data_IF_087579993776
#
_entry.id   IF_087579993776
#
_cell.length_a   1.000
_cell.length_b   1.000
_cell.length_c   1.000
_cell.angle_alpha   90.00
_cell.angle_beta   90.00
_cell.angle_gamma   90.00
#
_symmetry.space_group_name_H-M   'P 1'
#
loop_
_entity.id
_entity.type
_entity.pdbx_description
1 polymer ?
#
# COMPACT_ATOMS: atom_id res chain seq x y z
N UNK A 1 15.52 -22.31 32.54
CA UNK A 1 15.99 -20.63 32.39
C UNK A 1 14.91 -20.47 32.16
N UNK A 2 13.51 -19.04 32.70
CA UNK A 2 12.82 -18.88 32.07
C UNK A 2 13.56 -17.35 31.12
N UNK A 3 13.18 -17.63 29.88
CA UNK A 3 13.43 -16.52 28.60
C UNK A 3 13.34 -15.05 29.58
N UNK A 4 13.46 -14.21 29.39
CA UNK A 4 12.85 -12.72 30.09
C UNK A 4 11.87 -12.51 29.22
N UNK A 5 10.59 -12.36 29.75
CA UNK A 5 9.40 -12.18 28.27
C UNK A 5 10.29 -10.06 28.18
N UNK A 6 10.68 -10.30 26.74
CA UNK A 6 10.95 -8.96 26.03
C UNK A 6 9.84 -8.55 25.52
N UNK A 7 9.15 -7.24 26.06
CA UNK A 7 8.24 -6.55 25.25
C UNK A 7 8.55 -5.02 25.35
N UNK A 8 7.86 -4.26 24.09
CA UNK A 8 8.46 -3.58 23.38
C UNK A 8 7.06 -2.48 23.20
N UNK A 9 7.32 -1.38 23.27
CA UNK A 9 5.98 -0.05 22.63
C UNK A 9 6.71 0.70 21.66
N UNK A 10 5.85 0.24 20.61
CA UNK A 10 6.40 1.33 19.46
C UNK A 10 5.07 2.49 19.28
N UNK A 11 5.11 3.03 18.15
CA UNK A 11 4.26 4.05 17.08
C UNK A 11 3.11 2.98 17.00
N UNK A 12 1.71 3.32 16.25
CA UNK A 12 1.59 2.00 15.16
C UNK A 12 1.75 2.04 14.23
N UNK A 13 1.56 1.63 12.93
CA UNK A 13 1.77 0.88 11.92
C UNK A 13 0.65 1.83 10.50
N UNK A 14 1.07 2.69 9.71
CA UNK A 14 0.60 3.20 8.77
C UNK A 14 0.83 2.41 6.86
N UNK A 15 -0.73 1.81 6.92
CA UNK A 15 -0.13 1.07 5.81
C UNK A 15 -0.92 2.06 4.33
N UNK A 16 0.52 2.28 3.11
CA UNK A 16 -0.06 3.25 2.41
C UNK A 16 -1.03 2.34 1.51
N UNK A 17 -0.92 1.13 1.30
CA UNK A 17 -1.66 0.40 0.47
C UNK A 17 -2.68 -0.83 0.71
N UNK A 18 -3.39 -0.81 0.50
CA UNK A 18 -4.81 -2.00 1.01
C UNK A 18 -5.80 -1.89 0.18
N UNK A 19 -6.26 -2.70 -0.33
CA UNK A 19 -7.01 -3.17 -1.48
C UNK A 19 -8.09 -4.23 -0.73
N UNK A 20 -8.09 -4.31 0.29
CA UNK A 20 -9.30 -4.83 0.85
C UNK A 20 -8.30 -5.80 2.64
N UNK A 21 -9.22 -6.53 3.51
CA UNK A 21 -8.56 -7.00 4.35
C UNK A 21 -9.72 -7.31 5.18
N UNK A 22 -9.58 -8.72 5.37
CA UNK A 22 -10.29 -10.08 6.65
C UNK A 22 -11.35 -10.52 5.42
N UNK A 23 -11.66 -10.48 4.25
CA UNK A 23 -12.32 -11.21 3.31
C UNK A 23 -13.42 -9.71 2.70
N UNK A 24 -13.13 -9.05 2.93
CA UNK A 24 -13.77 -7.46 2.55
C UNK A 24 -12.92 -7.07 1.49
N UNK A 25 -13.39 -6.98 0.31
CA UNK A 25 -13.07 -6.43 -0.84
C UNK A 25 -13.43 -4.66 -0.92
N UNK A 26 -12.43 -3.51 -1.33
CA UNK A 26 -12.74 -2.58 -0.90
C UNK A 26 -12.87 -1.82 -2.18
N UNK A 27 -12.62 -2.76 -2.95
CA UNK A 27 -13.12 -2.16 -4.70
C UNK A 27 -14.47 -3.08 -4.95
N UNK A 28 -15.27 -2.61 -4.15
CA UNK A 28 -16.37 -3.32 -4.02
C UNK A 28 -17.80 -2.37 -4.34
N UNK A 29 -18.27 -1.81 -5.31
CA UNK A 29 -18.98 -0.79 -5.08
C UNK A 29 -20.25 -0.54 -4.52
N UNK A 30 -20.67 -2.27 -3.85
CA UNK A 30 -21.31 -2.55 -2.49
C UNK A 30 -21.05 -2.52 -1.40
N UNK A 31 -19.86 -2.22 -0.81
CA UNK A 31 -19.24 -2.88 0.45
C UNK A 31 -20.01 -1.94 1.56
N UNK A 32 -20.86 -3.14 2.30
CA UNK A 32 -21.27 -2.69 3.04
C UNK A 32 -20.68 -1.72 4.79
N UNK A 33 -21.05 -0.88 5.05
CA UNK A 33 -20.17 -0.08 6.20
C UNK A 33 -20.02 -0.62 7.42
N UNK A 34 -20.70 -1.77 7.64
CA UNK A 34 -20.93 -2.97 9.34
C UNK A 34 -19.12 -3.65 8.83
N UNK A 35 -19.34 -4.20 7.46
CA UNK A 35 -18.06 -5.17 6.86
C UNK A 35 -17.04 -4.10 6.50
N UNK A 36 -16.71 -2.76 6.09
CA UNK A 36 -15.75 -2.04 6.32
C UNK A 36 -15.54 -2.23 7.79
N UNK A 37 -16.23 -1.51 8.73
CA UNK A 37 -16.09 -1.66 9.96
C UNK A 37 -15.05 -3.14 10.64
N UNK A 38 -15.82 -3.92 10.38
CA UNK A 38 -15.41 -5.26 10.58
C UNK A 38 -13.71 -5.53 10.32
N UNK A 39 -13.78 -4.84 9.15
CA UNK A 39 -12.29 -5.54 7.70
C UNK A 39 -11.15 -4.44 8.84
N UNK A 40 -11.51 -3.08 9.33
CA UNK A 40 -10.57 -2.24 9.71
C UNK A 40 -10.35 -2.92 11.01
N UNK A 41 -11.34 -3.65 11.67
CA UNK A 41 -10.72 -3.92 13.16
C UNK A 41 -9.99 -5.10 13.76
N UNK A 42 -9.76 -5.84 12.37
CA UNK A 42 -8.93 -6.92 12.27
C UNK A 42 -7.73 -6.56 11.64
N UNK A 43 -7.39 -5.65 10.57
CA UNK A 43 -6.37 -5.00 10.54
C UNK A 43 -6.22 -4.15 11.65
N UNK A 44 -6.76 -3.35 12.64
CA UNK A 44 -6.02 -2.81 13.89
C UNK A 44 -5.20 -4.02 14.81
N UNK A 45 -5.90 -4.87 14.80
CA UNK A 45 -5.61 -6.42 15.65
C UNK A 45 -3.52 -6.34 15.26
N UNK A 46 -3.82 -6.01 13.89
CA UNK A 46 -1.91 -6.81 12.97
C UNK A 46 -1.62 -5.15 13.92
N UNK A 47 -2.10 -4.56 14.69
CA UNK A 47 -1.12 -3.48 14.35
C UNK A 47 -1.37 -2.20 13.64
N UNK A 48 -1.84 -1.97 12.56
CA UNK A 48 -2.33 -1.17 11.72
C UNK A 48 -2.78 -0.18 12.51
N UNK A 49 -2.70 1.15 12.66
CA UNK A 49 -3.08 2.11 13.57
C UNK A 49 -3.77 3.36 12.18
N UNK A 50 -3.33 3.26 11.36
CA UNK A 50 -3.93 4.27 9.79
C UNK A 50 -3.55 3.26 8.88
N UNK A 51 -4.60 3.82 7.79
CA UNK A 51 -4.49 3.34 6.39
C UNK A 51 -5.14 4.32 5.92
N UNK A 52 -4.76 3.80 3.90
CA UNK A 52 -5.26 4.69 2.73
C UNK A 52 -5.92 3.31 1.91
N UNK A 53 -7.10 2.87 1.92
CA UNK A 53 -7.80 1.88 1.33
C UNK A 53 -7.44 2.43 0.11
N UNK A 54 -7.43 1.64 -0.91
CA UNK A 54 -6.65 1.34 -2.34
C UNK A 54 -7.74 1.32 -3.09
N UNK A 55 -7.90 1.86 -4.51
CA UNK A 55 -8.99 1.19 -5.63
C UNK A 55 -8.19 1.27 -6.59
N UNK A 56 -8.02 0.39 -7.22
CA UNK A 56 -6.81 -0.19 -8.67
C UNK A 56 -8.00 0.16 -9.87
N UNK A 57 -7.11 -0.11 -11.16
CA UNK A 57 -8.00 0.42 -12.17
C UNK A 57 -9.48 0.11 -12.33
N UNK A 58 -10.35 0.87 -12.74
CA UNK A 58 -11.91 0.32 -13.17
C UNK A 58 -12.45 1.21 -13.60
N UNK A 59 -13.57 1.40 -14.53
CA UNK A 59 -14.12 2.12 -15.03
C UNK A 59 -14.67 3.53 -14.26
N UNK A 60 -14.85 4.48 -14.70
CA UNK A 60 -15.51 6.13 -13.87
C UNK A 60 -16.29 5.74 -12.96
N UNK A 61 -17.20 5.15 -13.83
CA UNK A 61 -18.25 4.87 -12.85
C UNK A 61 -18.63 4.01 -11.84
N UNK A 62 -17.45 2.78 -11.90
CA UNK A 62 -17.05 1.89 -10.50
C UNK A 62 -16.63 2.60 -9.63
N UNK A 63 -15.25 3.02 -10.14
CA UNK A 63 -14.27 4.21 -9.33
C UNK A 63 -15.11 4.73 -8.80
N UNK A 64 -16.29 5.70 -8.70
CA UNK A 64 -17.10 6.69 -8.06
C UNK A 64 -17.78 6.01 -7.34
N UNK A 65 -18.60 4.74 -7.79
CA UNK A 65 -19.16 3.98 -6.59
C UNK A 65 -18.63 3.42 -5.69
N UNK A 66 -17.51 2.97 -5.85
CA UNK A 66 -16.26 2.38 -4.51
C UNK A 66 -15.91 3.61 -3.99
N UNK A 67 -15.76 4.80 -4.26
CA UNK A 67 -14.91 5.77 -3.28
C UNK A 67 -16.41 6.33 -2.77
N UNK A 68 -17.75 6.49 -3.21
CA UNK A 68 -18.90 6.78 -2.46
C UNK A 68 -19.15 5.43 -1.53
N UNK A 69 -19.28 4.33 -1.57
CA UNK A 69 -18.89 3.34 -0.83
C UNK A 69 -17.79 3.08 0.64
N UNK A 70 -16.99 3.61 0.28
CA UNK A 70 -15.82 3.73 0.81
C UNK A 70 -16.16 5.08 1.90
N UNK A 71 -16.42 6.04 1.55
CA UNK A 71 -16.92 7.48 2.37
C UNK A 71 -18.13 7.03 3.10
N UNK A 72 -19.33 6.53 2.36
CA UNK A 72 -20.35 6.11 3.66
C UNK A 72 -19.98 5.17 4.31
N UNK A 73 -19.03 4.17 4.12
CA UNK A 73 -18.30 3.13 5.18
C UNK A 73 -17.69 4.07 6.35
N UNK A 74 -16.60 5.04 5.99
CA UNK A 74 -16.33 5.86 7.07
C UNK A 74 -16.91 6.71 7.76
N UNK A 75 -18.04 7.59 7.30
CA UNK A 75 -18.97 8.16 7.96
C UNK A 75 -20.08 7.59 8.62
N UNK A 76 -19.73 6.22 8.65
CA UNK A 76 -20.61 5.26 9.78
C UNK A 76 -19.83 5.51 10.76
N UNK A 77 -18.65 5.31 10.77
CA UNK A 77 -17.89 4.37 11.35
C UNK A 77 -16.99 5.49 12.26
N UNK A 78 -16.81 5.66 13.66
CA UNK A 78 -15.96 6.47 14.63
C UNK A 78 -14.46 6.02 14.12
N UNK A 79 -14.33 3.97 14.15
CA UNK A 79 -12.81 3.27 13.96
C UNK A 79 -12.46 4.02 12.73
N UNK A 80 -13.47 3.77 11.47
CA UNK A 80 -13.31 4.70 10.15
C UNK A 80 -12.84 5.75 10.17
N UNK A 81 -13.07 6.49 11.28
CA UNK A 81 -12.25 7.88 10.58
C UNK A 81 -11.74 8.04 11.25
N UNK A 82 -10.97 7.09 12.09
CA UNK A 82 -9.66 7.79 13.06
C UNK A 82 -8.49 6.27 12.16
N UNK A 83 -8.94 5.27 11.64
CA UNK A 83 -7.96 4.38 10.87
C UNK A 83 -7.76 5.15 9.52
N UNK A 84 -9.10 5.56 9.04
CA UNK A 84 -8.99 5.79 7.28
C UNK A 84 -8.47 7.46 7.17
N UNK A 85 -7.27 7.49 6.84
CA UNK A 85 -6.37 9.17 6.99
C UNK A 85 -6.32 9.53 5.55
N UNK A 86 -6.98 8.55 4.31
CA UNK A 86 -6.80 9.03 3.29
C UNK A 86 -7.36 7.61 2.51
N UNK A 87 -7.26 7.83 0.93
CA UNK A 87 -7.85 7.14 -0.16
C UNK A 87 -6.16 6.79 -1.21
N UNK A 88 -5.88 5.88 -1.59
CA UNK A 88 -4.77 5.30 -2.54
C UNK A 88 -5.41 5.31 -4.09
N UNK A 89 -5.43 6.19 -4.88
CA UNK A 89 -5.80 5.29 -6.60
C UNK A 89 -4.73 5.08 -7.39
N UNK A 90 -4.34 3.68 -7.21
CA UNK A 90 -3.69 3.00 -8.10
C UNK A 90 -4.80 2.88 -9.82
N UNK A 91 -3.97 3.77 -10.56
CA UNK A 91 -4.45 3.76 -11.75
C UNK A 91 -5.93 4.43 -11.57
N UNK A 92 -6.57 4.56 -13.03
CA UNK A 92 -5.71 4.00 -14.14
C UNK A 92 -5.24 4.54 -14.91
N UNK A 93 -4.17 5.50 -14.65
CA UNK A 93 -2.73 6.29 -15.29
C UNK A 93 -1.71 5.70 -15.31
N UNK A 94 -1.43 4.33 -15.52
CA UNK A 94 -0.62 3.26 -15.59
C UNK A 94 -0.15 2.98 -17.18
N UNK A 95 0.39 2.29 -17.18
CA UNK A 95 1.67 1.47 -18.43
C UNK A 95 0.58 0.81 -19.28
N UNK A 96 0.39 1.09 -20.84
CA UNK A 96 -0.31 0.02 -21.53
C UNK A 96 0.26 -1.17 -21.61
N UNK A 97 1.54 -1.12 -21.70
CA UNK A 97 2.96 -2.41 -22.02
C UNK A 97 2.54 -3.85 -20.74
N UNK A 98 2.42 -4.68 -21.73
CA UNK A 98 2.02 -5.57 -21.01
C UNK A 98 3.25 -6.15 -19.92
N UNK A 99 2.75 -6.50 -18.67
CA UNK A 99 4.08 -6.88 -17.80
C UNK A 99 4.32 -5.88 -16.83
N UNK A 100 4.40 -4.27 -17.74
CA UNK A 100 4.46 -2.69 -16.86
C UNK A 100 2.85 -2.83 -15.87
N UNK A 101 2.00 -3.12 -16.55
CA UNK A 101 0.65 -2.68 -16.09
C UNK A 101 -0.41 -3.80 -15.16
N UNK A 102 0.92 -5.15 -14.81
CA UNK A 102 0.31 -5.98 -14.08
C UNK A 102 -0.50 -6.56 -14.24
N UNK A 103 -1.98 -6.84 -13.29
CA UNK A 103 -3.26 -7.55 -13.09
C UNK A 103 -4.20 -6.35 -13.97
N UNK A 104 -4.19 -5.01 -13.83
CA UNK A 104 -4.97 -3.95 -14.46
C UNK A 104 -5.25 -3.94 -15.36
N UNK A 105 -6.73 -4.38 -15.93
CA UNK A 105 -6.96 -4.36 -17.35
C UNK A 105 -7.27 -3.13 -18.37
N UNK A 106 -6.35 -3.59 -19.38
CA UNK A 106 -6.07 -2.43 -20.63
C UNK A 106 -7.69 -1.47 -20.75
N UNK A 107 -8.39 -2.49 -21.28
CA UNK A 107 -9.78 -1.72 -21.23
C UNK A 107 -10.23 -0.40 -20.44
N UNK A 108 -9.55 -0.51 -19.35
CA UNK A 108 -9.76 1.15 -18.45
C UNK A 108 -8.88 1.67 -18.40
N UNK A 109 -7.93 1.07 -18.64
CA UNK A 109 -6.56 2.56 -18.57
C UNK A 109 -6.97 3.50 -19.55
N UNK A 110 -6.10 4.30 -19.36
CA UNK A 110 -5.81 5.63 -19.67
C UNK A 110 -4.99 7.36 -19.57
N UNK A 111 -5.11 7.67 -20.44
CA UNK A 111 -3.84 8.92 -20.27
C UNK A 111 -3.88 9.76 -18.98
N UNK A 112 -3.32 10.39 -18.54
CA UNK A 112 -3.22 11.10 -17.69
C UNK A 112 -4.36 12.36 -17.84
N UNK A 113 -5.30 12.50 -16.74
CA UNK A 113 -6.40 13.47 -17.01
C UNK A 113 -7.23 14.21 -15.60
N UNK A 114 -6.90 15.73 -15.71
CA UNK A 114 -7.58 16.01 -14.42
C UNK A 114 -8.42 16.21 -13.88
N UNK A 115 -9.78 16.47 -14.96
CA UNK A 115 -10.83 15.87 -14.89
C UNK A 115 -11.40 14.99 -14.27
N UNK A 116 -10.94 14.26 -14.87
CA UNK A 116 -11.36 12.82 -14.47
C UNK A 116 -10.69 12.44 -12.64
N UNK A 117 -9.56 12.39 -12.84
CA UNK A 117 -8.87 12.83 -11.19
C UNK A 117 -10.01 13.70 -10.29
N UNK A 118 -10.64 14.32 -10.87
CA UNK A 118 -11.29 15.82 -9.43
C UNK A 118 -12.61 15.26 -9.27
N UNK A 119 -13.61 14.54 -10.44
CA UNK A 119 -14.51 13.50 -10.07
C UNK A 119 -14.55 12.53 -9.40
N UNK A 120 -13.52 11.75 -9.01
CA UNK A 120 -13.21 10.60 -8.20
C UNK A 120 -13.00 11.37 -6.77
N UNK A 121 -12.21 12.17 -6.71
CA UNK A 121 -11.69 13.35 -5.78
C UNK A 121 -12.93 13.79 -4.86
N UNK A 122 -14.06 14.27 -5.81
CA UNK A 122 -15.36 14.50 -5.79
C UNK A 122 -15.99 13.64 -4.62
N UNK A 123 -15.96 12.29 -5.40
CA UNK A 123 -16.59 11.23 -5.21
C UNK A 123 -15.93 10.60 -3.68
N UNK A 124 -14.89 11.17 -3.07
CA UNK A 124 -14.34 10.41 -2.27
C UNK A 124 -14.28 11.27 -1.27
N UNK A 125 -14.83 12.38 -1.15
CA UNK A 125 -15.11 13.58 -0.24
C UNK A 125 -13.70 14.42 -0.12
N UNK A 126 -13.03 14.18 -0.82
CA UNK A 126 -11.53 15.01 -0.80
C UNK A 126 -10.70 14.19 -0.50
N UNK A 127 -10.65 13.15 0.07
CA UNK A 127 -10.23 12.29 0.77
C UNK A 127 -8.62 11.00 -0.36
N UNK A 128 -8.51 11.48 -1.71
CA UNK A 128 -7.57 10.60 -2.44
C UNK A 128 -6.12 11.62 -1.75
N UNK A 129 -5.39 10.92 -1.15
CA UNK A 129 -4.26 11.76 -0.66
C UNK A 129 -3.13 10.86 -1.35
N UNK A 130 -2.74 10.04 -2.11
CA UNK A 130 -1.72 9.13 -3.06
C UNK A 130 -2.36 8.78 -4.36
N UNK A 131 -1.60 8.86 -5.18
CA UNK A 131 -2.34 8.72 -6.96
C UNK A 131 -0.86 7.86 -7.19
N UNK A 132 -0.80 6.52 -7.70
CA UNK A 132 0.18 5.79 -8.83
C UNK A 132 0.24 6.18 -10.36
N UNK A 133 1.41 6.48 -10.48
CA UNK A 133 1.07 7.27 -12.38
C UNK A 133 2.37 6.34 -12.61
N UNK A 134 2.37 5.98 -14.17
CA UNK A 134 3.37 5.90 -15.30
C UNK A 134 3.32 7.10 -15.94
N UNK A 135 4.75 7.56 -15.47
CA UNK A 135 5.33 8.81 -16.08
C UNK A 135 5.14 9.04 -18.30
N UNK A 136 5.18 7.65 -18.34
CA UNK A 136 5.15 7.63 -19.97
C UNK A 136 4.07 7.38 -20.69
N UNK A 137 2.39 7.84 -19.96
CA UNK A 137 1.26 8.25 -20.48
C UNK A 137 0.86 9.42 -20.94
N UNK A 138 0.31 9.50 -21.66
CA UNK A 138 0.05 10.78 -22.45
C UNK A 138 -0.60 11.84 -20.93
N UNK A 139 0.11 12.90 -21.29
CA UNK A 139 0.17 14.39 -20.20
C UNK A 139 0.79 14.00 -18.75
N UNK A 140 1.10 13.04 -18.73
CA UNK A 140 1.68 12.45 -17.03
C UNK A 140 2.30 13.42 -16.53
N UNK A 141 3.37 13.91 -16.95
CA UNK A 141 4.43 14.94 -16.49
C UNK A 141 3.29 16.42 -15.97
N UNK A 142 2.71 17.06 -16.78
CA UNK A 142 1.71 17.87 -16.33
C UNK A 142 0.82 17.35 -15.34
N UNK A 143 0.09 16.32 -15.47
CA UNK A 143 -0.39 15.98 -14.52
C UNK A 143 0.09 15.74 -13.33
N UNK A 144 1.34 14.84 -13.32
CA UNK A 144 2.13 14.74 -11.78
C UNK A 144 2.10 15.90 -11.14
N UNK A 145 2.71 17.36 -12.02
CA UNK A 145 2.82 18.84 -11.08
C UNK A 145 1.84 19.10 -10.65
N UNK A 146 0.65 19.02 -11.46
CA UNK A 146 -0.63 19.71 -11.06
C UNK A 146 -1.14 18.86 -9.69
N UNK A 147 -1.10 17.48 -9.95
CA UNK A 147 -1.29 16.48 -8.41
C UNK A 147 -0.61 17.18 -7.27
N UNK A 148 0.98 16.86 -7.43
CA UNK A 148 1.96 17.50 -6.56
C UNK A 148 1.36 19.01 -5.75
N UNK A 149 1.40 19.67 -6.79
CA UNK A 149 0.86 21.39 -6.58
C UNK A 149 -0.42 21.51 -5.46
N UNK A 150 -1.49 20.54 -5.69
CA UNK A 150 -2.70 20.29 -5.13
C UNK A 150 -2.61 19.71 -3.51
N UNK A 151 -0.96 19.01 -3.14
CA UNK A 151 -0.51 18.82 -1.95
C UNK A 151 -0.63 17.14 -2.13
N UNK A 152 -1.30 16.69 -3.21
CA UNK A 152 -1.99 15.14 -3.30
C UNK A 152 -0.25 14.03 -3.68
N UNK A 153 0.05 13.43 -3.13
CA UNK A 153 1.03 12.43 -3.15
C UNK A 153 1.12 12.02 -4.37
N UNK A 154 2.23 11.88 -5.53
CA UNK A 154 2.21 11.21 -6.41
C UNK A 154 3.46 10.14 -6.32
N UNK A 155 2.88 8.65 -6.60
CA UNK A 155 3.63 7.21 -6.51
C UNK A 155 4.09 7.30 -8.07
N UNK A 156 5.44 6.57 -8.70
CA UNK A 156 5.40 6.14 -9.87
C UNK A 156 5.77 4.56 -9.48
N UNK A 157 4.88 3.96 -10.25
CA UNK A 157 4.32 2.48 -10.43
C UNK A 157 3.68 1.80 -11.53
N UNK A 158 3.91 0.31 -12.08
CA UNK A 158 3.24 -0.18 -13.11
C UNK A 158 3.55 0.56 -14.75
N UNK A 159 4.64 1.22 -14.41
CA UNK A 159 5.84 1.84 -15.50
C UNK A 159 6.87 0.99 -15.86
N UNK A 160 7.41 1.54 -17.34
CA UNK A 160 8.40 0.96 -18.50
C UNK A 160 9.43 1.97 -18.15
N UNK A 161 9.06 3.06 -17.59
CA UNK A 161 9.96 4.33 -18.10
C UNK A 161 11.20 4.12 -17.44
N UNK A 162 12.68 4.99 -18.44
CA UNK A 162 13.68 4.90 -17.76
C UNK A 162 14.22 5.96 -17.49
N UNK A 163 15.50 6.03 -17.06
CA UNK A 163 15.91 7.03 -16.16
C UNK A 163 15.70 8.25 -16.32
N UNK A 164 15.94 9.44 -17.83
CA UNK A 164 15.70 10.31 -17.77
C UNK A 164 13.94 11.10 -17.55
N UNK A 165 12.89 9.75 -17.71
CA UNK A 165 11.62 9.81 -17.47
C UNK A 165 11.04 9.96 -15.85
N UNK A 166 11.96 9.33 -15.81
CA UNK A 166 11.75 8.94 -14.01
C UNK A 166 12.46 10.11 -13.58
N UNK A 167 13.41 10.92 -13.54
CA UNK A 167 14.27 12.34 -13.26
C UNK A 167 13.06 13.07 -13.99
N UNK A 168 12.54 13.47 -15.05
CA UNK A 168 11.60 14.52 -14.87
C UNK A 168 10.78 14.26 -14.07
N UNK A 169 9.87 13.04 -13.90
CA UNK A 169 8.39 12.65 -12.69
C UNK A 169 9.10 13.15 -11.56
N UNK A 170 10.53 13.41 -11.03
CA UNK A 170 10.88 13.38 -9.67
C UNK A 170 11.11 14.57 -9.82
N UNK A 171 11.27 16.01 -10.94
CA UNK A 171 11.12 17.13 -11.26
C UNK A 171 9.46 18.07 -10.82
N UNK A 172 8.81 17.06 -11.59
CA UNK A 172 7.70 17.26 -11.34
C UNK A 172 6.81 17.22 -10.29
N UNK A 173 7.47 16.82 -8.86
CA UNK A 173 6.70 16.49 -7.98
C UNK A 173 6.37 14.90 -7.26
N UNK A 174 6.67 14.03 -8.43
CA UNK A 174 6.43 12.31 -7.38
C UNK A 174 7.81 12.36 -6.71
N UNK A 175 7.26 11.35 -5.67
CA UNK A 175 8.17 11.23 -4.39
C UNK A 175 8.06 9.75 -3.38
N UNK A 176 7.79 8.62 -4.64
CA UNK A 176 7.36 7.36 -3.77
C UNK A 176 7.38 6.75 -5.26
N UNK A 177 7.47 5.64 -5.10
CA UNK A 177 7.68 4.28 -5.83
C UNK A 177 6.91 3.20 -5.63
N UNK A 178 5.76 2.91 -6.10
CA UNK A 178 4.95 2.25 -5.65
C UNK A 178 5.16 0.57 -5.88
N UNK A 179 5.28 -0.14 -4.38
CA UNK A 179 5.75 -1.72 -4.58
C UNK A 179 6.66 -1.92 -5.48
N UNK A 180 7.85 -1.24 -5.13
CA UNK A 180 9.32 -1.32 -6.47
C UNK A 180 9.62 -2.59 -6.86
N UNK A 181 9.63 -3.09 -8.19
CA UNK A 181 9.84 -4.45 -8.03
C UNK A 181 9.06 -5.46 -8.26
N UNK A 182 7.33 -4.55 -8.54
CA UNK A 182 6.11 -5.34 -9.24
C UNK A 182 5.79 -4.35 -10.05
N UNK A 183 5.12 -4.85 -11.40
CA UNK A 183 3.95 -4.14 -12.41
C UNK A 183 5.27 -3.82 -13.35
N UNK A 184 6.52 -4.84 -13.28
CA UNK A 184 7.20 -4.58 -14.62
C UNK A 184 7.29 -5.91 -15.26
N UNK A 185 8.28 -5.38 -16.40
CA UNK A 185 7.98 -6.70 -17.94
C UNK A 185 9.43 -7.61 -17.48
N UNK A 186 8.89 -8.87 -17.84
CA UNK A 186 10.08 -9.96 -17.44
C UNK A 186 11.39 -9.57 -17.79
N UNK A 187 11.30 -9.15 -19.05
CA UNK A 187 12.46 -8.76 -19.86
C UNK A 187 12.83 -7.40 -20.10
N UNK A 188 13.86 -6.78 -18.97
CA UNK A 188 14.45 -5.46 -19.18
C UNK A 188 15.50 -4.97 -19.83
N UNK A 189 15.94 -4.00 -20.18
CA UNK A 189 16.69 -3.26 -20.46
C UNK A 189 17.60 -3.09 -19.64
N UNK A 190 19.15 -4.03 -19.94
CA UNK A 190 20.68 -3.89 -19.12
C UNK A 190 20.83 -2.71 -18.54
N UNK A 191 20.77 -1.43 -19.20
CA UNK A 191 21.56 -0.17 -18.74
C UNK A 191 20.14 0.87 -18.39
N UNK A 192 18.84 0.82 -19.11
CA UNK A 192 17.78 1.70 -18.55
C UNK A 192 16.39 1.17 -18.97
N UNK A 193 16.20 1.15 -17.38
CA UNK A 193 14.93 0.23 -17.11
C UNK A 193 14.49 1.02 -15.72
N UNK A 194 12.76 0.17 -15.34
CA UNK A 194 12.32 1.10 -14.32
C UNK A 194 12.55 0.74 -12.87
N UNK A 195 13.34 -0.08 -12.88
CA UNK A 195 13.68 -0.82 -11.42
C UNK A 195 15.09 0.31 -10.97
N UNK A 196 16.10 0.48 -12.19
CA UNK A 196 17.27 0.95 -11.72
C UNK A 196 16.99 2.84 -12.25
N UNK A 197 16.20 2.56 -12.53
CA UNK A 197 15.67 4.32 -12.88
C UNK A 197 15.05 4.75 -11.18
N UNK A 198 14.03 4.04 -10.79
CA UNK A 198 13.29 4.51 -9.46
C UNK A 198 14.37 4.21 -8.04
N UNK A 199 15.68 3.27 -8.44
CA UNK A 199 16.42 2.97 -7.50
C UNK A 199 17.49 4.09 -7.26
N UNK A 200 17.99 4.62 -8.43
CA UNK A 200 18.99 5.62 -8.19
C UNK A 200 18.68 6.90 -8.11
N UNK A 201 16.97 7.07 -8.45
CA UNK A 201 16.52 8.73 -8.30
C UNK A 201 16.35 9.10 -6.48
N UNK A 202 17.04 9.53 -5.87
CA UNK A 202 17.15 9.85 -4.10
C UNK A 202 16.30 10.48 -3.58
N UNK A 203 14.86 10.99 -4.94
CA UNK A 203 14.38 12.15 -4.28
C UNK A 203 13.31 11.28 -4.41
N UNK A 204 12.87 9.75 -4.92
CA UNK A 204 12.01 8.69 -4.76
C UNK A 204 12.35 8.37 -3.60
N UNK A 205 11.26 8.32 -2.09
CA UNK A 205 10.99 7.09 -1.39
C UNK A 205 10.54 5.54 -2.16
N UNK A 206 10.75 4.30 -1.49
CA UNK A 206 9.64 3.27 -2.14
C UNK A 206 9.47 2.47 -1.10
N UNK A 207 8.09 2.09 -1.78
CA UNK A 207 6.95 0.66 -1.08
C UNK A 207 7.58 -0.64 -1.43
N UNK A 208 7.74 -1.62 -0.20
CA UNK A 208 7.83 -2.78 -0.75
C UNK A 208 7.17 -3.57 -0.03
N UNK A 209 6.54 -4.73 -0.88
CA UNK A 209 5.73 -5.82 -0.23
C UNK A 209 7.08 -6.91 0.01
N UNK A 210 7.01 -7.24 1.31
CA UNK A 210 8.32 -8.38 2.34
C UNK A 210 7.09 -9.36 2.01
N UNK A 211 6.40 -10.04 1.39
CA UNK A 211 6.12 -11.39 1.87
C UNK A 211 6.67 -12.40 1.35
N UNK A 212 8.17 -12.62 0.66
CA UNK A 212 8.85 -13.05 -0.11
C UNK A 212 8.18 -14.02 -1.41
N UNK A 213 6.78 -13.98 -1.95
CA UNK A 213 6.57 -13.97 -3.19
C UNK A 213 6.61 -13.48 -4.33
N UNK A 214 6.53 -11.80 -4.08
CA UNK A 214 6.13 -10.61 -4.66
C UNK A 214 7.74 -10.42 -5.02
N UNK A 215 8.71 -10.27 -4.25
CA UNK A 215 10.33 -10.60 -4.62
C UNK A 215 10.97 -11.45 -4.01
N UNK A 216 11.88 -11.84 -4.27
CA UNK A 216 12.89 -12.93 -3.94
C UNK A 216 13.71 -12.10 -2.81
N UNK A 217 14.22 -12.94 -1.39
CA UNK A 217 15.01 -11.99 -0.51
C UNK A 217 16.39 -11.37 -0.97
N UNK A 218 16.94 -11.72 -2.33
CA UNK A 218 17.61 -11.11 -2.95
C UNK A 218 17.79 -10.01 -3.11
N UNK A 219 16.65 -9.72 -4.16
CA UNK A 219 16.04 -8.62 -4.77
C UNK A 219 15.79 -7.92 -3.63
N UNK A 220 15.44 -8.14 -2.48
CA UNK A 220 14.39 -7.05 -1.81
C UNK A 220 16.03 -6.49 -0.91
N UNK A 221 16.83 -7.46 -0.69
CA UNK A 221 18.62 -7.16 0.41
C UNK A 221 18.87 -5.59 -0.46
N UNK A 222 19.06 -5.96 -1.87
CA UNK A 222 19.91 -4.71 -2.98
C UNK A 222 18.74 -4.34 -3.22
N UNK A 223 17.57 -3.71 -3.31
CA UNK A 223 16.54 -2.90 -2.96
C UNK A 223 16.47 -1.90 -2.03
N UNK A 224 16.23 -2.43 -0.87
CA UNK A 224 16.88 -1.69 0.61
C UNK A 224 17.93 -1.20 0.54
N UNK A 225 18.64 -1.72 0.08
CA UNK A 225 20.26 -1.31 0.41
C UNK A 225 20.60 0.29 -0.36
N UNK A 226 20.22 0.13 -1.57
CA UNK A 226 20.16 0.89 -2.46
C UNK A 226 19.24 2.37 -2.00
N UNK A 227 17.78 2.34 -1.44
CA UNK A 227 16.93 2.86 -1.16
C UNK A 227 17.76 3.58 0.38
N UNK A 228 18.04 2.74 1.36
CA UNK A 228 18.44 3.04 2.92
C UNK A 228 17.41 2.99 3.40
N UNK A 229 17.50 2.97 5.00
CA UNK A 229 16.34 3.03 5.82
C UNK A 229 15.48 4.36 5.99
N UNK A 230 15.78 5.45 5.64
CA UNK A 230 14.81 6.92 5.34
C UNK A 230 13.83 6.65 4.67
N UNK A 231 14.30 5.99 3.26
CA UNK A 231 13.11 6.09 2.10
C UNK A 231 12.85 4.84 1.72
N UNK A 232 13.12 3.73 2.92
CA UNK A 232 12.40 2.75 2.65
C UNK A 232 11.05 2.33 3.39
N UNK A 233 9.74 1.74 3.11
CA UNK A 233 8.48 1.64 3.09
C UNK A 233 7.94 0.59 3.03
N UNK A 234 7.51 -0.01 3.96
CA UNK A 234 6.71 -1.30 4.41
C UNK A 234 5.31 -0.86 3.69
N UNK A 235 4.18 -1.67 2.50
CA UNK A 235 3.08 -1.29 2.10
C UNK A 235 2.66 -3.17 2.45
N UNK A 236 1.66 -2.79 2.49
CA UNK A 236 1.22 -5.09 2.36
C UNK A 236 0.30 -5.18 0.52
N UNK A 237 -0.18 -4.07 0.22
CA UNK A 237 -0.89 -4.29 -1.57
C UNK A 237 -1.94 -5.70 -1.38
N UNK A 238 -2.08 -5.46 -0.02
CA UNK A 238 -3.21 -6.59 1.17
C UNK A 238 -4.18 -6.38 -0.14
N UNK A 239 -4.92 -7.61 -0.51
CA UNK A 239 -6.24 -8.05 -0.92
C UNK A 239 -7.23 -8.42 -0.06
N UNK A 240 -8.52 -8.68 -0.50
CA UNK A 240 -9.27 -9.41 0.64
C UNK A 240 -9.13 -10.77 1.04
N UNK A 241 -8.10 -11.21 0.62
CA UNK A 241 -7.41 -12.54 1.15
C UNK A 241 -6.59 -12.15 2.23
N UNK A 242 -6.24 -11.06 2.66
CA UNK A 242 -5.10 -11.01 3.79
C UNK A 242 -6.28 -11.01 5.27
N UNK A 243 -5.50 -11.31 6.55
CA UNK A 243 -6.18 -12.26 7.56
C UNK A 243 -7.28 -12.89 7.36
N UNK A 244 -7.42 -13.37 6.50
CA UNK A 244 -8.64 -14.69 6.12
C UNK A 244 -8.44 -16.34 6.28
N UNK A 245 -8.93 -17.10 5.63
CA UNK A 245 -8.98 -18.61 5.64
C UNK A 245 -8.69 -18.48 4.21
N UNK A 246 -7.77 -19.83 3.80
CA UNK A 246 -7.93 -20.29 2.44
C UNK A 246 -9.35 -20.01 1.57
N UNK A 247 -9.31 -19.67 0.52
CA UNK A 247 -10.71 -19.82 -0.24
C UNK A 247 -10.24 -18.69 -1.76
N UNK A 248 -11.68 -18.81 -2.34
CA UNK A 248 -11.99 -17.50 -3.46
C UNK A 248 -12.05 -16.09 -2.74
N UNK A 249 -11.35 -15.41 -3.49
CA UNK A 249 -12.26 -14.05 -2.47
C UNK A 249 -11.85 -12.53 -4.10
N UNK A 250 -12.65 -11.47 -4.06
CA UNK A 250 -12.53 -10.30 -4.86
C UNK A 250 -11.79 -9.26 -4.72
N UNK A 251 -11.06 -8.87 -5.89
CA UNK A 251 -10.74 -7.85 -6.12
C UNK A 251 -11.31 -7.46 -7.23
N UNK A 252 -12.19 -5.92 -7.06
CA UNK A 252 -12.78 -5.68 -7.90
C UNK A 252 -13.52 -6.43 -8.56
N UNK A 253 -13.62 -6.56 -10.21
CA UNK A 253 -14.01 -7.30 -11.25
C UNK A 253 -13.37 -8.98 -11.31
N UNK A 254 -12.30 -8.86 -10.48
CA UNK A 254 -11.17 -10.24 -10.30
C UNK A 254 -11.60 -10.67 -9.54
N UNK A 255 -10.97 -12.46 -9.76
CA UNK A 255 -11.19 -13.54 -8.98
C UNK A 255 -10.02 -14.15 -8.24
N UNK A 256 -9.57 -13.96 -6.96
CA UNK A 256 -8.52 -14.12 -6.52
C UNK A 256 -8.50 -15.61 -5.61
N UNK A 257 -7.38 -16.54 -5.40
CA UNK A 257 -7.24 -17.58 -4.82
C UNK A 257 -6.41 -17.10 -3.77
N UNK A 258 -6.16 -17.74 -2.36
CA UNK A 258 -5.47 -18.12 -2.05
C UNK A 258 -5.46 -19.66 -0.99
N UNK A 259 -4.14 -20.25 -0.98
CA UNK A 259 -4.08 -21.34 -0.47
C UNK A 259 -3.76 -21.21 0.60
N UNK A 260 -2.57 -21.88 0.95
CA UNK A 260 -2.01 -21.77 2.86
C UNK A 260 -1.41 -20.77 3.42
N UNK A 261 -0.20 -19.96 1.80
CA UNK A 261 0.37 -19.42 1.76
C UNK A 261 0.11 -17.63 1.83
N UNK A 262 0.70 -16.82 2.30
CA UNK A 262 0.01 -15.47 2.36
C UNK A 262 -0.34 -14.81 1.23
N UNK A 263 -0.63 -15.71 0.01
CA UNK A 263 -0.28 -14.99 -1.42
C UNK A 263 -1.36 -14.99 -1.89
N UNK A 264 -1.78 -14.13 -2.55
CA UNK A 264 -3.49 -14.21 -3.68
C UNK A 264 -2.96 -14.43 -4.99
N UNK A 265 -3.44 -15.22 -5.35
CA UNK A 265 -2.75 -15.86 -7.08
C UNK A 265 -4.32 -15.21 -7.84
N UNK A 266 -4.25 -14.76 -8.99
CA UNK A 266 -4.96 -14.84 -9.69
C UNK A 266 -5.02 -16.11 -10.62
N UNK A 267 -6.71 -16.93 -10.66
CA UNK A 267 -6.62 -18.32 -11.44
C UNK A 267 -6.33 -18.32 -13.14
N UNK A 268 -6.78 -17.16 -13.61
CA UNK A 268 -6.13 -17.20 -14.87
C UNK A 268 -5.12 -17.21 -15.51
N UNK A 269 -3.98 -16.32 -14.66
CA UNK A 269 -2.91 -16.35 -15.15
C UNK A 269 -1.37 -17.10 -14.19
N UNK A 270 -2.37 -17.75 -12.62
CA UNK A 270 -0.98 -17.95 -11.43
C UNK A 270 -0.40 -17.40 -11.00
N UNK A 271 -0.46 -16.01 -11.83
CA UNK A 271 0.67 -15.10 -11.05
C UNK A 271 -0.10 -14.16 -9.88
N UNK A 272 0.84 -13.65 -8.24
CA UNK A 272 0.26 -12.60 -7.56
C UNK A 272 -0.35 -11.40 -8.72
N UNK A 273 -1.80 -11.32 -8.05
CA UNK A 273 -3.00 -9.98 -7.99
C UNK A 273 -2.64 -9.36 -6.47
N UNK A 274 -2.26 -8.48 -6.18
CA UNK A 274 -1.79 -8.05 -4.57
C UNK A 274 -1.66 -9.14 -3.43
N UNK A 275 -1.70 -8.97 -2.13
CA UNK A 275 -0.75 -9.75 -1.54
C UNK A 275 -1.70 -9.86 -0.74
N UNK A 276 -1.51 -11.19 0.04
CA UNK A 276 -2.40 -11.87 1.41
C UNK A 276 -1.85 -11.86 2.96
N UNK A 277 -0.88 -10.90 2.65
CA UNK A 277 0.21 -10.66 3.74
C UNK A 277 -0.53 -9.56 4.97
N UNK A 278 -0.07 -9.58 5.97
CA UNK A 278 -0.56 -8.53 6.90
C UNK A 278 0.75 -7.49 7.38
N UNK A 279 1.00 -6.21 7.87
CA UNK A 279 2.05 -5.00 8.00
C UNK A 279 2.94 -5.61 8.79
N UNK A 280 2.58 -6.35 10.30
CA UNK A 280 3.04 -7.27 11.31
C UNK A 280 3.96 -8.26 10.40
N UNK A 281 3.48 -9.24 10.07
CA UNK A 281 4.30 -10.15 9.17
C UNK A 281 5.13 -9.23 7.81
N UNK A 282 4.61 -8.87 6.94
CA UNK A 282 6.10 -7.46 6.60
C UNK A 282 7.22 -7.31 7.02
N UNK A 283 6.46 -6.86 8.51
CA UNK A 283 8.00 -6.15 9.30
C UNK A 283 8.58 -7.21 9.85
N UNK A 284 8.29 -8.32 10.40
CA UNK A 284 8.76 -9.33 10.75
C UNK A 284 9.49 -10.55 9.85
N UNK A 285 8.97 -10.25 8.29
CA UNK A 285 9.61 -10.98 7.28
C UNK A 285 10.90 -10.42 7.35
N UNK A 286 11.59 -9.21 7.17
CA UNK A 286 12.47 -8.09 6.92
C UNK A 286 13.50 -8.25 8.41
N UNK A 287 12.62 -8.54 9.70
CA UNK A 287 13.40 -8.60 10.57
C UNK A 287 14.41 -9.75 10.75
N UNK A 288 13.70 -10.95 10.45
CA UNK A 288 13.99 -11.99 10.32
C UNK A 288 15.11 -12.58 8.76
N UNK A 289 14.80 -11.83 7.77
CA UNK A 289 15.75 -12.01 6.84
C UNK A 289 16.84 -11.41 6.58
N UNK A 290 17.42 -10.65 7.72
CA UNK A 290 18.36 -9.29 7.41
C UNK A 290 18.61 -8.84 8.57
N UNK A 291 18.06 -9.67 10.05
CA UNK A 291 19.01 -9.98 11.19
C UNK A 291 18.92 -8.07 11.64
N UNK A 292 17.46 -7.54 11.50
CA UNK A 292 17.13 -6.58 12.10
C UNK A 292 16.20 -6.53 13.47
N UNK A 293 16.62 -5.34 14.37
CA UNK A 293 16.16 -4.94 15.45
C UNK A 293 14.92 -4.39 15.37
N UNK A 294 13.56 -4.57 15.79
CA UNK A 294 12.24 -4.14 15.83
C UNK A 294 12.30 -2.41 15.69
N UNK A 295 13.30 -2.13 16.72
CA UNK A 295 13.60 -0.38 16.72
C UNK A 295 14.19 0.22 15.29
N UNK A 296 15.02 -0.43 15.16
CA UNK A 296 15.54 0.07 13.38
C UNK A 296 14.39 -0.36 12.21
N UNK A 297 13.48 -0.86 11.87
CA UNK A 297 12.79 -1.67 11.18
C UNK A 297 11.24 -0.75 11.24
N UNK A 298 10.83 -1.01 12.53
CA UNK A 298 9.29 0.00 12.59
C UNK A 298 9.00 1.01 12.04
N UNK A 299 9.82 1.76 12.26
CA UNK A 299 9.76 3.10 11.31
C UNK A 299 9.65 2.87 9.57
N UNK A 300 9.90 1.54 9.23
CA UNK A 300 9.32 1.69 7.65
C UNK A 300 7.98 1.47 7.75
N UNK A 301 7.38 0.85 8.27
CA UNK A 301 5.95 1.24 8.34
C UNK A 301 5.15 2.03 9.64
N UNK A 302 6.39 3.21 9.65
CA UNK A 302 5.25 4.11 11.01
C UNK A 302 5.60 5.44 10.28
N UNK A 303 6.65 6.15 10.69
CA UNK A 303 7.62 6.98 10.18
C UNK A 303 8.17 6.95 9.52
N UNK A 304 8.12 6.79 8.29
CA UNK A 304 9.34 6.67 7.01
C UNK A 304 7.33 7.27 5.97
N UNK A 305 6.25 6.13 5.92
CA UNK A 305 5.00 6.41 5.29
C UNK A 305 4.54 7.54 5.99
N UNK A 306 4.92 8.09 7.60
CA UNK A 306 3.89 9.51 7.83
C UNK A 306 4.68 10.62 7.31
N UNK A 307 6.21 10.22 6.57
CA UNK A 307 6.44 11.70 6.72
C UNK A 307 6.33 11.92 4.93
N UNK A 308 6.28 10.85 4.42
CA UNK A 308 5.57 10.91 2.86
C UNK A 308 4.19 11.73 2.49
N UNK A 309 3.66 11.13 3.61
CA UNK A 309 1.96 12.20 3.46
C UNK A 309 2.04 13.55 4.47
N UNK A 310 3.15 13.69 5.10
CA UNK A 310 4.02 15.16 5.29
C UNK A 310 2.54 16.11 6.19
N UNK A 311 2.49 17.33 5.47
CA UNK A 311 1.21 17.90 5.91
C UNK A 311 0.32 17.58 5.48
N UNK A 312 -0.09 16.83 4.92
CA UNK A 312 -1.46 15.87 4.54
C UNK A 312 -2.38 15.70 5.65
N UNK A 313 -1.60 15.15 6.40
CA UNK A 313 -2.00 14.97 7.82
C UNK A 313 -2.04 15.73 8.95
N UNK A 314 -2.54 15.68 9.99
CA UNK A 314 -2.36 16.56 10.96
C UNK A 314 -1.47 16.04 12.10
N UNK A 315 -0.57 16.73 13.03
CA UNK A 315 -0.02 15.55 13.54
C UNK A 315 -0.09 15.26 14.53
N UNK A 316 -1.69 15.36 14.74
CA UNK A 316 -2.20 14.78 16.18
C UNK A 316 -3.02 13.62 15.70
N UNK A 317 -3.29 12.93 14.15
CA UNK A 317 -3.74 11.99 14.12
C UNK A 317 -2.78 10.87 14.39
N UNK A 318 -1.42 11.14 14.75
CA UNK A 318 -0.58 9.82 15.18
C UNK A 318 -0.25 9.72 17.49
N UNK A 319 -0.66 11.05 17.38
CA UNK A 319 -0.66 11.46 18.77
C UNK A 319 -0.62 9.90 20.24
N UNK A 320 -1.47 9.72 19.51
CA UNK A 320 -2.74 8.56 20.65
C UNK A 320 -2.51 6.65 19.73
N UNK A 321 -1.63 7.05 19.19
CA UNK A 321 -1.48 5.29 18.34
C UNK A 321 -0.22 4.59 18.87
N UNK A 322 0.03 3.56 19.49
CA UNK A 322 1.02 2.72 19.86
C UNK A 322 0.20 1.16 19.76
N UNK A 323 1.74 0.65 19.57
CA UNK A 323 1.36 -1.00 19.57
C UNK A 323 2.30 -1.66 20.46
N UNK A 324 1.65 -2.58 21.72
CA UNK A 324 2.73 -3.47 22.81
C UNK A 324 3.36 -4.76 22.08
N UNK A 325 4.43 -5.00 21.99
CA UNK A 325 4.58 -6.21 21.19
C UNK A 325 5.58 -6.78 22.47
N UNK A 326 5.44 -8.59 21.89
CA UNK A 326 6.25 -9.22 22.78
C UNK A 326 6.81 -10.31 21.92
N UNK A 327 7.68 -10.74 22.35
CA UNK A 327 8.80 -11.66 21.54
C UNK A 327 8.38 -12.85 21.81
N UNK A 328 8.38 -13.46 21.60
CA UNK A 328 8.15 -15.23 21.45
C UNK A 328 8.57 -16.25 20.65
N UNK A 329 9.03 -17.28 20.87
CA UNK A 329 10.03 -18.05 20.22
C UNK A 329 10.31 -17.65 19.00
N UNK A 330 11.11 -16.30 19.53
CA UNK A 330 11.98 -15.69 18.01
C UNK A 330 11.45 -14.41 17.57
N UNK A 331 9.99 -14.40 17.36
CA UNK A 331 8.93 -13.61 16.54
C UNK A 331 8.53 -12.12 17.56
N UNK A 332 8.56 -11.28 16.93
CA UNK A 332 7.16 -10.46 17.29
C UNK A 332 6.20 -10.11 17.46
N UNK A 333 4.56 -10.43 18.38
CA UNK A 333 3.71 -10.42 18.14
C UNK A 333 3.03 -8.94 18.69
N UNK A 334 2.30 -9.23 18.32
CA UNK A 334 1.39 -7.69 18.53
C UNK A 334 0.52 -8.17 19.81
N UNK A 335 0.72 -7.78 20.96
CA UNK A 335 -0.08 -8.01 22.03
C UNK A 335 -1.22 -6.77 22.21
N UNK A 336 -1.02 -5.58 21.72
CA UNK A 336 -2.26 -4.84 22.08
C UNK A 336 -2.05 -3.84 21.14
N UNK A 337 -2.97 -3.40 21.32
CA UNK A 337 -3.00 -1.87 19.94
C UNK A 337 -3.86 -0.90 20.42
N UNK A 338 -3.63 0.44 19.99
CA UNK A 338 -4.27 1.93 20.41
C UNK A 338 -4.38 2.79 19.02
N UNK A 339 -5.91 3.18 19.23
CA UNK A 339 -5.23 4.19 17.66
C UNK A 339 -6.64 5.32 18.39
N UNK A 340 -6.43 6.50 19.13
CA UNK A 340 -6.83 7.16 19.71
C UNK A 340 -8.15 6.69 20.86
N UNK A 341 -9.70 6.50 20.20
CA UNK A 341 -9.95 5.85 21.71
C UNK A 341 -10.18 4.56 21.53
N UNK A 342 -9.85 3.66 20.54
CA UNK A 342 -9.86 2.32 20.22
C UNK A 342 -8.87 1.49 21.02
N UNK A 343 -8.78 0.28 21.67
CA UNK A 343 -8.04 -0.32 22.61
C UNK A 343 -8.40 -1.95 22.13
N UNK A 344 -7.37 -2.78 21.55
CA UNK A 344 -7.93 -4.03 21.65
C UNK A 344 -6.29 -4.44 22.04
N UNK A 345 -7.02 -5.73 22.17
CA UNK A 345 -5.61 -6.31 23.33
C UNK A 345 -6.07 -8.07 22.73
N UNK A 346 -4.71 -8.51 22.51
CA UNK A 346 -5.08 -9.53 21.74
C UNK A 346 -4.06 -10.74 22.88
N UNK A 347 -5.05 -11.86 23.31
CA UNK A 347 -4.55 -12.54 24.66
C UNK A 347 -4.30 -13.95 23.93
N UNK A 348 -3.12 -14.57 23.83
CA UNK A 348 -2.12 -15.60 23.36
C UNK A 348 -2.72 -16.41 23.65
#
# INVERSE_FOLDING_TARGET
MFESEITRKTQGMLDLQVNGFGGIDYNNSNLDPEDFEKSLQKMLATGVTSCLPTLISASETHLKSCFQALEKGRKNSKLAQTMVIGYHLEGPFLSFEEGSRGCHPPEVMRGADLNFFEQLQEAAGGMIRLVTVAPEIEDALSFIEQLSSKGIIVALGHTSAGIDLIRQAADCGAVLSTHLGNGTARMLSKHDNPILAQLSEDRLSASFITDGYHLSREQLQLYLRAKGPDRTILVTDATSAAAATPGVYGLGPMTLERQQEPVALSPDTGRPAGSAVTLDQCLQNVINWFDLSLEDSISWASDNPSKILGNSISENDFSDQWINWKKMEGMWKVMGVQTGKFNIQNYS
#
